data_IF_125375954713
#
_entry.id   IF_125375954713
#
_cell.length_a   1.000
_cell.length_b   1.000
_cell.length_c   1.000
_cell.angle_alpha   90.00
_cell.angle_beta   90.00
_cell.angle_gamma   90.00
#
_symmetry.space_group_name_H-M   'P 1'
#
loop_
_entity.id
_entity.type
_entity.pdbx_description
1 polymer ?
#
# COMPACT_ATOMS: atom_id res chain seq x y z
N UNK A 1 -2.77 20.31 -35.53
CA UNK A 1 -4.07 19.81 -35.63
C UNK A 1 -5.19 20.57 -35.56
N UNK A 2 -6.11 20.92 -35.57
CA UNK A 2 -7.32 21.05 -35.86
C UNK A 2 -8.18 20.18 -34.70
N UNK A 3 -8.85 21.39 -34.08
CA UNK A 3 -9.93 20.20 -33.31
C UNK A 3 -10.70 21.28 -32.68
N UNK A 4 -12.44 20.75 -32.85
CA UNK A 4 -13.40 22.09 -32.42
C UNK A 4 -13.81 22.21 -30.65
N UNK A 5 -14.13 23.03 -30.79
CA UNK A 5 -14.58 24.00 -29.24
C UNK A 5 -15.88 23.67 -29.63
N UNK A 6 -16.13 23.14 -28.62
CA UNK A 6 -18.14 23.72 -28.39
C UNK A 6 -17.84 25.34 -27.36
N UNK A 7 -18.60 25.85 -27.50
CA UNK A 7 -18.92 26.92 -26.66
C UNK A 7 -19.85 26.64 -26.16
N UNK A 8 -20.22 27.12 -24.58
CA UNK A 8 -21.69 27.05 -23.67
C UNK A 8 -23.20 27.58 -24.53
N UNK A 9 -23.04 28.26 -25.32
CA UNK A 9 -23.95 28.80 -26.37
C UNK A 9 -23.91 27.68 -27.21
N UNK A 10 -23.41 26.50 -27.33
CA UNK A 10 -23.92 25.85 -28.83
C UNK A 10 -22.83 26.01 -29.98
N UNK A 11 -22.18 27.11 -30.22
CA UNK A 11 -21.66 27.39 -31.49
C UNK A 11 -20.28 26.48 -31.47
N UNK A 12 -19.54 26.19 -32.28
CA UNK A 12 -18.81 25.51 -32.79
C UNK A 12 -17.40 26.27 -33.56
N UNK A 13 -16.34 26.66 -32.75
CA UNK A 13 -15.32 27.45 -33.35
C UNK A 13 -13.65 26.09 -33.31
N UNK A 14 -12.56 26.33 -34.04
CA UNK A 14 -11.59 25.41 -34.51
C UNK A 14 -10.46 26.43 -33.69
N UNK A 15 -9.96 25.29 -32.74
CA UNK A 15 -8.57 25.24 -32.12
C UNK A 15 -7.79 24.66 -32.53
N UNK A 16 -6.51 25.39 -32.74
CA UNK A 16 -4.96 24.72 -33.22
C UNK A 16 -4.05 24.08 -32.28
N UNK A 17 -3.53 22.78 -32.48
CA UNK A 17 -3.17 22.38 -31.14
C UNK A 17 -1.84 21.82 -31.97
N UNK A 18 -1.02 21.66 -30.95
CA UNK A 18 0.49 20.70 -31.41
C UNK A 18 0.21 19.38 -31.53
N UNK A 19 0.81 19.20 -32.78
CA UNK A 19 1.02 17.57 -33.42
C UNK A 19 1.32 16.79 -33.21
N UNK A 20 2.77 17.31 -32.78
CA UNK A 20 3.61 16.34 -31.53
C UNK A 20 2.81 15.64 -30.26
N UNK A 21 2.32 16.33 -29.59
CA UNK A 21 1.22 15.51 -28.36
C UNK A 21 0.42 14.72 -28.97
N UNK A 22 -0.47 14.93 -29.84
CA UNK A 22 -1.87 14.47 -29.94
C UNK A 22 -1.78 13.38 -31.17
N UNK A 23 -0.48 13.66 -32.19
CA UNK A 23 -0.39 12.46 -33.13
C UNK A 23 0.75 11.37 -32.55
N UNK A 24 1.10 11.19 -30.98
CA UNK A 24 2.06 10.62 -30.68
C UNK A 24 1.89 9.11 -30.45
N UNK A 25 2.59 7.81 -31.20
CA UNK A 25 2.19 6.71 -30.86
C UNK A 25 1.96 6.55 -29.70
N UNK A 26 0.72 6.00 -29.25
CA UNK A 26 0.52 5.02 -27.95
C UNK A 26 0.99 4.07 -27.61
N UNK A 27 1.82 4.24 -26.77
CA UNK A 27 2.57 2.85 -26.04
C UNK A 27 1.48 2.67 -25.11
N UNK A 28 0.65 1.25 -25.26
CA UNK A 28 -0.08 0.45 -24.20
C UNK A 28 0.30 0.21 -23.02
N UNK A 29 1.21 -0.55 -23.04
CA UNK A 29 2.09 -0.37 -21.42
C UNK A 29 2.30 0.24 -20.92
N UNK A 30 3.05 1.33 -21.48
CA UNK A 30 3.36 2.63 -20.63
C UNK A 30 2.31 3.57 -19.87
N UNK A 31 1.15 3.23 -20.89
CA UNK A 31 -0.26 3.37 -20.40
C UNK A 31 -1.22 2.81 -18.90
N UNK A 32 -0.56 2.22 -18.90
CA UNK A 32 -0.83 1.18 -18.20
C UNK A 32 -0.24 0.88 -16.84
N UNK A 33 0.90 1.19 -16.98
CA UNK A 33 2.16 1.03 -16.23
C UNK A 33 1.43 2.45 -15.10
N UNK A 34 1.85 3.26 -15.61
CA UNK A 34 1.37 5.02 -15.31
C UNK A 34 -0.30 4.88 -14.82
N UNK A 35 -1.51 4.04 -15.00
CA UNK A 35 -2.62 3.92 -14.46
C UNK A 35 -2.33 3.24 -13.30
N UNK A 36 -1.73 1.71 -13.35
CA UNK A 36 -1.26 1.34 -11.82
C UNK A 36 -0.55 1.83 -10.83
N UNK A 37 0.83 2.68 -11.36
CA UNK A 37 1.02 3.31 -10.19
C UNK A 37 0.45 4.74 -9.29
N UNK A 38 -0.23 5.40 -10.29
CA UNK A 38 -1.36 6.05 -10.04
C UNK A 38 -2.27 5.89 -9.09
N UNK A 39 -3.03 4.50 -9.37
CA UNK A 39 -4.15 4.18 -9.32
C UNK A 39 -3.73 3.56 -7.07
N UNK A 40 -2.42 2.83 -7.41
CA UNK A 40 -1.51 2.32 -6.36
C UNK A 40 -1.13 3.61 -5.18
N UNK A 41 -1.11 4.48 -5.20
CA UNK A 41 -0.43 6.17 -5.06
C UNK A 41 -1.93 6.77 -4.38
N UNK A 42 -2.59 6.61 -4.88
CA UNK A 42 -4.15 6.97 -4.22
C UNK A 42 -4.99 6.17 -3.22
N UNK A 43 -4.85 4.68 -3.45
CA UNK A 43 -5.18 3.73 -2.26
C UNK A 43 -4.20 3.99 -1.08
N UNK A 44 -5.16 4.61 -0.12
CA UNK A 44 -4.56 4.77 1.34
C UNK A 44 -4.26 3.31 1.63
N UNK A 45 -3.64 3.25 2.65
CA UNK A 45 -3.03 1.76 2.81
C UNK A 45 -2.68 2.39 4.67
N UNK A 46 -4.29 1.93 4.86
CA UNK A 46 -4.03 1.86 6.72
C UNK A 46 -4.25 1.08 6.96
N UNK A 47 -4.46 -0.10 6.70
CA UNK A 47 -4.08 -1.35 7.62
C UNK A 47 -2.78 -1.85 8.26
N UNK A 48 -2.60 -1.97 9.93
CA UNK A 48 -1.33 -2.26 10.60
C UNK A 48 -1.75 -3.78 11.58
N UNK A 49 -1.23 -4.42 11.54
CA UNK A 49 -0.76 -5.20 13.24
C UNK A 49 -0.21 -4.49 14.45
N UNK A 50 -0.46 -5.23 15.09
CA UNK A 50 1.09 -4.86 16.23
C UNK A 50 2.11 -6.24 16.58
N UNK A 51 3.36 -6.07 16.11
CA UNK A 51 4.58 -6.76 16.57
C UNK A 51 4.30 -6.89 17.69
N UNK A 52 5.11 -8.40 18.35
CA UNK A 52 5.68 -8.58 19.69
C UNK A 52 6.16 -7.50 20.58
N UNK A 53 6.91 -6.25 19.82
CA UNK A 53 7.11 -4.92 20.70
C UNK A 53 6.01 -4.01 20.96
N UNK A 54 5.25 -4.69 20.15
CA UNK A 54 4.03 -3.28 20.26
C UNK A 54 2.67 -3.83 21.18
N UNK A 55 2.71 -4.74 21.10
CA UNK A 55 1.66 -5.41 21.84
C UNK A 55 1.85 -5.23 23.70
N UNK A 56 0.67 -4.74 24.57
CA UNK A 56 0.85 -4.65 25.84
C UNK A 56 0.89 -6.26 26.32
N UNK A 57 1.95 -6.77 27.06
CA UNK A 57 1.95 -8.22 27.87
C UNK A 57 3.73 -8.08 28.43
N UNK A 58 3.66 -9.34 29.44
CA UNK A 58 4.49 -9.77 30.39
C UNK A 58 5.89 -9.84 29.62
N UNK A 59 7.22 -8.58 29.73
CA UNK A 59 7.79 -8.99 29.32
C UNK A 59 9.43 -9.82 30.04
N UNK A 60 8.62 -10.83 31.15
CA UNK A 60 9.78 -11.27 31.95
C UNK A 60 9.27 -12.88 31.44
N UNK A 61 9.79 -14.05 31.31
CA UNK A 61 10.51 -14.98 30.99
C UNK A 61 9.63 -15.94 31.83
N UNK A 62 8.57 -16.84 30.70
CA UNK A 62 6.80 -17.78 31.36
C UNK A 62 7.71 -18.49 32.68
N UNK A 63 8.92 -18.91 32.56
CA UNK A 63 8.95 -19.84 33.81
C UNK A 63 11.18 -20.35 32.83
N UNK A 64 11.39 -21.47 33.88
CA UNK A 64 13.03 -21.33 34.15
C UNK A 64 13.15 -22.36 32.65
N UNK A 65 14.33 -21.92 32.27
CA UNK A 65 14.79 -22.34 31.25
C UNK A 65 15.07 -24.07 30.99
N UNK A 66 15.03 -24.83 31.97
CA UNK A 66 15.19 -26.22 32.43
C UNK A 66 14.65 -26.39 33.43
N UNK A 67 14.31 -27.93 33.41
CA UNK A 67 13.46 -28.25 34.83
C UNK A 67 11.93 -28.42 35.01
N UNK A 68 11.10 -27.57 33.91
CA UNK A 68 9.76 -27.52 34.16
C UNK A 68 9.16 -28.33 33.14
N UNK A 69 9.70 -29.43 32.40
CA UNK A 69 9.06 -30.33 31.53
C UNK A 69 8.59 -30.05 30.27
N UNK A 70 8.50 -28.08 30.39
CA UNK A 70 7.78 -27.94 28.68
C UNK A 70 8.61 -27.34 27.61
N UNK A 71 8.22 -27.30 26.70
CA UNK A 71 8.90 -26.74 25.73
C UNK A 71 9.90 -25.21 26.19
N UNK A 72 10.78 -24.63 24.99
CA UNK A 72 11.28 -23.53 25.57
C UNK A 72 10.48 -22.11 25.20
N UNK A 73 10.45 -21.51 26.15
CA UNK A 73 9.92 -20.21 25.67
C UNK A 73 10.49 -18.93 26.96
N UNK A 74 10.44 -18.16 25.92
CA UNK A 74 10.97 -16.54 26.44
C UNK A 74 10.51 -15.35 26.42
N UNK A 75 8.88 -15.12 26.22
CA UNK A 75 8.02 -14.18 26.01
C UNK A 75 6.50 -14.61 25.37
N UNK A 76 5.29 -14.40 26.61
CA UNK A 76 3.94 -14.60 26.07
C UNK A 76 3.69 -13.73 24.82
N UNK A 77 4.82 -13.09 24.45
CA UNK A 77 4.24 -11.97 23.37
C UNK A 77 4.33 -12.55 22.33
N UNK A 78 5.47 -13.73 22.04
CA UNK A 78 5.47 -14.50 21.20
C UNK A 78 4.14 -14.77 19.88
N UNK A 79 4.03 -15.28 18.78
CA UNK A 79 3.02 -15.16 17.85
C UNK A 79 2.65 -16.47 17.81
N UNK A 80 3.34 -17.45 17.99
CA UNK A 80 3.09 -18.95 18.70
C UNK A 80 1.69 -18.71 20.07
N UNK A 81 1.70 -17.78 20.52
CA UNK A 81 1.01 -17.55 21.54
C UNK A 81 -0.21 -16.93 21.27
N UNK A 82 -1.76 -17.66 21.60
CA UNK A 82 -3.01 -16.87 21.86
C UNK A 82 -2.36 -15.18 22.10
N UNK A 83 -3.15 -14.51 21.56
CA UNK A 83 -2.22 -13.05 21.94
C UNK A 83 -1.30 -12.52 21.79
N UNK A 84 -0.15 -13.17 21.04
CA UNK A 84 0.83 -12.89 20.50
C UNK A 84 0.87 -12.00 19.46
N UNK A 85 1.92 -11.17 18.92
CA UNK A 85 2.19 -10.31 18.08
C UNK A 85 1.78 -10.91 16.51
N UNK A 86 1.76 -10.35 15.79
CA UNK A 86 1.92 -10.73 15.19
C UNK A 86 3.42 -10.53 13.85
N UNK A 87 4.07 -11.64 13.06
CA UNK A 87 4.90 -11.44 12.84
C UNK A 87 5.75 -11.05 11.29
N UNK A 88 4.86 -11.34 10.49
CA UNK A 88 4.59 -10.61 8.88
C UNK A 88 3.36 -10.34 8.51
N UNK A 89 2.83 -9.19 9.24
CA UNK A 89 1.60 -8.45 8.84
C UNK A 89 2.07 -6.83 8.78
N UNK A 90 0.86 -6.25 8.16
CA UNK A 90 0.60 -5.01 7.39
C UNK A 90 1.16 -3.83 8.41
N UNK A 91 2.04 -3.15 8.55
CA UNK A 91 2.69 -2.04 8.96
C UNK A 91 2.33 -0.72 8.95
N UNK A 92 1.05 -0.44 8.38
CA UNK A 92 1.32 0.82 8.51
C UNK A 92 1.44 1.86 7.33
N UNK A 93 1.95 1.09 6.48
CA UNK A 93 2.48 2.13 5.67
C UNK A 93 1.61 3.05 4.51
N UNK A 94 1.89 4.83 4.69
CA UNK A 94 0.94 5.70 4.29
C UNK A 94 1.19 5.23 2.80
N UNK A 95 1.98 5.34 2.10
CA UNK A 95 2.41 5.35 0.72
C UNK A 95 2.91 3.86 0.14
N UNK A 96 2.38 3.88 -1.35
CA UNK A 96 3.11 2.87 -2.10
C UNK A 96 4.82 2.97 -2.23
N UNK A 97 5.32 1.89 -2.28
CA UNK A 97 6.68 1.72 -2.44
C UNK A 97 6.94 1.31 -3.97
#
# INVERSE_FOLDING_TARGET
MKIDKLSIDGKKNSIEVLDKIFSAKINKQLVSNVLYKTNSNYKGRKAKTKQRNEIKGSTAKIYAQKGTGNARHGSRKAPIFVGGGVAHGPKGQSNYK
#
